data_IF_241891112354
#
_entry.id   IF_241891112354
#
_cell.length_a   1.000
_cell.length_b   1.000
_cell.length_c   1.000
_cell.angle_alpha   90.00
_cell.angle_beta   90.00
_cell.angle_gamma   90.00
#
_symmetry.space_group_name_H-M   'P 1'
#
loop_
_entity.id
_entity.type
_entity.pdbx_description
1 polymer ?
#
# COMPACT_ATOMS: atom_id res chain seq x y z
N UNK A 1 11.63 1.65 2.48
CA UNK A 1 11.20 -0.07 3.02
C UNK A 1 10.19 -0.26 1.61
N UNK A 2 10.63 -0.65 1.05
CA UNK A 2 9.90 -1.03 -0.45
C UNK A 2 8.88 -2.33 0.38
N UNK A 3 7.38 -2.08 -0.12
CA UNK A 3 6.20 -3.31 0.12
C UNK A 3 5.61 -3.45 -1.17
N UNK A 4 5.25 -4.60 -1.63
CA UNK A 4 4.08 -4.92 -2.16
C UNK A 4 2.42 -5.49 -1.26
N UNK A 5 1.83 -4.32 -2.46
CA UNK A 5 0.52 -5.08 -1.21
C UNK A 5 -0.47 -5.11 -2.54
N UNK A 6 -1.48 -5.88 -2.06
CA UNK A 6 -2.79 -6.70 -2.53
C UNK A 6 -3.69 -6.11 -2.08
N UNK A 7 -4.67 -4.76 -2.16
CA UNK A 7 -5.88 -4.76 -2.11
C UNK A 7 -7.12 -5.58 -2.13
N UNK A 8 -7.66 -5.90 -1.24
CA UNK A 8 -9.41 -7.10 -1.46
C UNK A 8 -9.67 -6.55 -2.55
N UNK A 9 -10.00 -8.01 -3.49
CA UNK A 9 -11.43 -8.04 -3.99
C UNK A 9 -12.64 -7.31 -3.53
N UNK A 10 -13.06 -6.40 -4.31
CA UNK A 10 -14.58 -5.51 -4.18
C UNK A 10 -14.30 -4.71 -3.39
N UNK A 11 -13.35 -4.13 -3.20
CA UNK A 11 -12.89 -2.55 -2.87
C UNK A 11 -12.71 -1.80 -4.08
N UNK A 12 -14.16 -1.03 -3.96
CA UNK A 12 -14.08 0.27 -5.36
C UNK A 12 -12.44 1.17 -5.46
N UNK A 13 -12.91 1.51 -7.02
CA UNK A 13 -11.90 2.62 -7.05
C UNK A 13 -11.59 3.86 -6.03
N UNK A 14 -12.43 3.84 -5.96
CA UNK A 14 -12.50 5.35 -4.66
C UNK A 14 -11.71 5.03 -3.84
N UNK A 15 -12.02 3.81 -3.03
CA UNK A 15 -11.65 3.34 -1.43
C UNK A 15 -10.12 3.19 -1.68
N UNK A 16 -9.70 2.40 -2.75
CA UNK A 16 -8.44 2.13 -3.36
C UNK A 16 -7.61 3.51 -3.63
N UNK A 17 -8.23 5.17 -4.34
CA UNK A 17 -7.47 5.66 -4.40
C UNK A 17 -7.40 6.47 -2.73
N UNK A 18 -8.04 6.28 -1.78
CA UNK A 18 -8.58 6.68 -0.70
C UNK A 18 -7.52 5.87 0.30
N UNK A 19 -7.04 4.58 0.26
CA UNK A 19 -5.96 3.89 0.80
C UNK A 19 -4.22 4.53 0.17
N UNK A 20 -4.45 4.92 -1.11
CA UNK A 20 -3.19 5.48 -1.42
C UNK A 20 -2.85 7.05 -0.84
N UNK A 21 -3.84 7.60 -1.54
CA UNK A 21 -3.57 8.97 -0.58
C UNK A 21 -3.55 9.06 1.01
N UNK A 22 -3.68 8.12 1.94
CA UNK A 22 -3.64 7.52 2.87
C UNK A 22 -1.37 7.76 2.98
N UNK A 23 -1.57 6.73 1.98
CA UNK A 23 -0.15 6.38 2.34
C UNK A 23 0.72 7.36 2.15
N UNK A 24 0.09 7.98 1.01
CA UNK A 24 1.34 9.48 0.92
C UNK A 24 0.85 10.63 2.06
N UNK A 25 -0.17 10.66 2.82
CA UNK A 25 0.02 11.34 4.08
C UNK A 25 0.41 11.23 5.02
N UNK A 26 0.61 9.82 5.44
CA UNK A 26 1.55 9.41 6.25
C UNK A 26 3.09 9.15 5.57
N UNK A 27 3.50 9.81 5.00
CA UNK A 27 5.30 9.89 4.67
C UNK A 27 5.35 8.95 3.63
N UNK A 28 4.57 8.15 3.09
CA UNK A 28 5.09 6.83 2.32
C UNK A 28 4.83 7.60 1.42
N UNK A 29 5.60 6.70 0.12
CA UNK A 29 5.22 6.89 -1.46
C UNK A 29 4.58 5.74 -2.10
N UNK A 30 3.83 5.75 -3.58
CA UNK A 30 3.43 5.13 -4.22
C UNK A 30 4.17 5.38 -5.32
N UNK A 31 5.18 3.75 -5.36
CA UNK A 31 6.11 3.38 -6.24
C UNK A 31 5.77 2.74 -7.97
N UNK A 32 4.76 1.68 -7.91
CA UNK A 32 4.38 1.52 -8.84
C UNK A 32 3.09 1.39 -8.54
N UNK A 33 2.34 1.06 -9.45
CA UNK A 33 0.73 1.01 -9.54
C UNK A 33 0.22 -0.47 -10.40
N UNK A 34 -0.71 -1.24 -10.18
CA UNK A 34 -0.57 -2.41 -11.13
C UNK A 34 -2.37 -2.67 -11.05
N UNK A 35 -2.78 -2.87 -11.83
CA UNK A 35 -4.17 -3.53 -11.67
C UNK A 35 -5.29 -2.56 -11.53
N UNK A 36 -5.24 -1.16 -11.92
CA UNK A 36 -5.86 -0.29 -11.08
C UNK A 36 -6.12 0.01 -10.21
N UNK A 37 -4.87 -0.13 -9.42
CA UNK A 37 -4.26 -0.06 -7.77
C UNK A 37 -4.62 -0.94 -6.80
N UNK A 38 -5.32 -2.09 -7.58
CA UNK A 38 -5.01 -3.62 -6.78
C UNK A 38 -4.21 -3.79 -6.39
N UNK A 39 -3.19 -3.89 -6.84
CA UNK A 39 -1.56 -4.38 -6.75
C UNK A 39 -0.51 -2.71 -6.50
N UNK A 40 -0.13 -2.47 -5.58
CA UNK A 40 0.93 -1.39 -5.27
C UNK A 40 2.05 -2.22 -4.61
N UNK A 41 3.21 -0.90 -5.72
CA UNK A 41 4.58 -1.05 -4.94
C UNK A 41 4.72 0.57 -4.30
N UNK A 42 5.05 0.33 -2.67
CA UNK A 42 4.86 0.92 -1.74
C UNK A 42 6.28 1.22 -1.27
N UNK A 43 6.92 2.55 -0.80
CA UNK A 43 8.07 3.04 -0.24
C UNK A 43 7.18 3.42 1.64
N UNK A 44 8.01 3.04 2.45
CA UNK A 44 6.88 3.41 3.41
C UNK A 44 8.33 2.96 4.92
N UNK A 45 8.16 4.05 6.19
CA UNK A 45 9.10 3.91 7.25
C UNK A 45 8.51 2.32 7.62
N UNK A 46 10.04 1.81 8.29
CA UNK A 46 9.69 0.47 9.47
C UNK A 46 8.41 0.51 10.43
N UNK A 47 7.86 1.73 10.75
CA UNK A 47 6.71 1.72 12.11
C UNK A 47 5.37 1.42 10.67
N UNK A 48 5.41 1.73 9.57
CA UNK A 48 4.58 2.11 9.07
C UNK A 48 3.63 0.23 8.36
N UNK A 49 4.67 -0.58 8.73
CA UNK A 49 3.96 -1.77 7.99
C UNK A 49 3.01 -2.55 8.64
N UNK A 50 3.45 -2.42 9.83
CA UNK A 50 2.08 -3.33 10.76
C UNK A 50 0.68 -2.04 10.82
N UNK A 51 0.98 -0.73 10.43
CA UNK A 51 -0.60 -0.32 10.14
C UNK A 51 -0.96 -0.42 9.35
N UNK A 52 0.01 -0.49 7.88
CA UNK A 52 -0.56 -0.78 6.36
C UNK A 52 -1.44 -2.63 6.38
N UNK A 53 -0.44 -2.81 7.19
CA UNK A 53 -1.29 -4.72 6.98
C UNK A 53 -2.44 -4.84 7.84
N UNK A 54 -2.73 -3.90 8.61
CA UNK A 54 -3.62 -3.83 9.44
C UNK A 54 -5.15 -3.16 8.60
N UNK A 55 -4.85 -2.43 7.75
CA UNK A 55 -5.81 -1.63 7.05
C UNK A 55 -7.31 -2.67 6.25
N UNK A 56 -8.42 -2.31 6.30
CA UNK A 56 -9.64 -3.17 5.92
C UNK A 56 -9.48 -3.46 4.34
N UNK A 57 -9.02 -2.16 3.88
CA UNK A 57 -8.43 -2.92 2.31
C UNK A 57 -7.87 -3.56 2.15
N UNK A 58 -6.56 -3.90 2.69
CA UNK A 58 -5.48 -4.38 2.37
C UNK A 58 -5.91 -6.14 2.59
N UNK A 59 -5.66 -6.90 1.92
CA UNK A 59 -5.08 -8.60 1.37
C UNK A 59 -4.04 -8.95 2.09
N UNK A 60 -3.06 -8.37 1.26
CA UNK A 60 -2.01 -9.38 1.46
C UNK A 60 -0.43 -8.19 1.61
N UNK A 61 0.74 -8.06 2.10
CA UNK A 61 1.69 -7.19 2.37
C UNK A 61 2.59 -8.13 2.63
N UNK A 62 3.81 -7.74 1.76
CA UNK A 62 4.92 -8.50 1.60
C UNK A 62 6.08 -7.25 1.51
N UNK A 63 7.28 -7.60 2.16
CA UNK A 63 8.37 -6.61 2.58
C UNK A 63 9.28 -7.03 1.02
N UNK A 64 9.20 -6.45 0.00
CA UNK A 64 10.09 -6.83 -1.00
C UNK A 64 11.86 -5.74 -1.23
N UNK A 65 11.99 -5.14 -0.32
CA UNK A 65 13.13 -4.84 -0.57
C UNK A 65 13.25 -3.45 0.45
N UNK A 66 14.68 -2.98 0.95
CA UNK A 66 15.01 -1.47 1.67
C UNK A 66 15.31 -0.51 0.86
N UNK A 67 14.54 0.28 0.54
CA UNK A 67 15.31 1.25 0.17
C UNK A 67 16.25 1.91 0.81
N UNK A 68 17.75 1.92 0.13
CA UNK A 68 19.03 2.67 0.41
C UNK A 68 19.03 3.97 0.89
#
# INVERSE_FOLDING_TARGET
MLCFVIIREGVTYDERLMFQHQVVTEGGSIVDEQDEGIALTIDIGPHQYDRIKGRAAVEHVEIVGRSS
#
